data_IF_990574328407
#
_entry.id   IF_990574328407
#
_cell.length_a   1.000
_cell.length_b   1.000
_cell.length_c   1.000
_cell.angle_alpha   90.00
_cell.angle_beta   90.00
_cell.angle_gamma   90.00
#
_symmetry.space_group_name_H-M   'P 1'
#
loop_
_entity.id
_entity.type
_entity.pdbx_description
1 polymer ?
#
# COMPACT_ATOMS: atom_id res chain seq x y z
N UNK A 1 -19.57 -0.56 15.17
CA UNK A 1 -19.72 -0.58 13.48
C UNK A 1 -18.81 1.28 13.09
N UNK A 2 -18.46 1.80 14.29
CA UNK A 2 -18.77 3.09 13.39
C UNK A 2 -17.38 3.28 12.49
N UNK A 3 -16.58 2.88 12.49
CA UNK A 3 -14.71 2.82 12.41
C UNK A 3 -14.89 2.51 10.78
N UNK A 4 -15.90 1.74 10.53
CA UNK A 4 -15.75 1.04 8.80
C UNK A 4 -16.55 2.02 7.98
N UNK A 5 -17.57 2.65 8.55
CA UNK A 5 -18.31 3.52 7.66
C UNK A 5 -17.41 4.87 7.54
N UNK A 6 -16.94 5.04 9.03
CA UNK A 6 -15.96 6.07 8.60
C UNK A 6 -14.58 6.54 7.49
N UNK A 7 -14.06 4.83 7.56
CA UNK A 7 -13.03 4.76 6.61
C UNK A 7 -13.94 4.79 5.00
N UNK A 8 -15.10 4.09 4.80
CA UNK A 8 -15.74 4.77 3.94
C UNK A 8 -16.24 6.11 3.11
N UNK A 9 -16.76 6.74 4.10
CA UNK A 9 -17.19 8.03 4.17
C UNK A 9 -16.14 9.13 3.61
N UNK A 10 -14.62 8.84 4.00
CA UNK A 10 -13.63 9.41 4.03
C UNK A 10 -12.83 8.99 2.46
N UNK A 11 -13.00 8.21 1.79
CA UNK A 11 -12.45 7.33 0.59
C UNK A 11 -13.04 8.35 -0.22
N UNK A 12 -14.71 8.63 0.08
CA UNK A 12 -14.79 9.67 -1.09
C UNK A 12 -14.59 11.18 -0.69
N UNK A 13 -14.59 11.66 0.38
CA UNK A 13 -14.52 13.40 0.35
C UNK A 13 -12.89 13.14 0.88
N UNK A 14 -11.64 12.58 1.19
CA UNK A 14 -10.18 12.75 1.27
C UNK A 14 -10.19 13.69 2.12
N UNK A 15 -11.08 14.07 3.23
CA UNK A 15 -10.99 15.02 4.16
C UNK A 15 -10.70 14.37 5.74
N UNK A 16 -8.99 14.22 5.40
CA UNK A 16 -8.41 13.90 6.78
C UNK A 16 -8.59 14.29 8.17
N UNK A 17 -8.95 15.56 8.16
CA UNK A 17 -9.39 16.33 9.51
C UNK A 17 -10.88 15.71 10.07
N UNK A 18 -11.80 15.70 9.11
CA UNK A 18 -13.11 14.91 10.01
C UNK A 18 -13.03 14.09 10.41
N UNK A 19 -11.88 12.60 10.17
CA UNK A 19 -11.55 11.60 10.83
C UNK A 19 -11.24 11.65 12.45
N UNK A 20 -10.58 13.02 12.32
CA UNK A 20 -9.55 13.23 13.97
C UNK A 20 -10.94 13.63 15.09
N UNK A 21 -11.80 14.14 14.39
CA UNK A 21 -12.77 14.63 15.28
C UNK A 21 -14.03 13.25 16.42
N UNK A 22 -14.23 12.54 14.47
CA UNK A 22 -14.81 11.67 14.94
C UNK A 22 -13.87 10.20 15.58
N UNK A 23 -12.47 10.03 15.53
CA UNK A 23 -12.12 9.00 15.96
C UNK A 23 -11.42 9.44 17.19
N UNK A 24 -11.38 10.67 17.69
CA UNK A 24 -11.41 11.43 19.06
C UNK A 24 -12.79 10.75 20.01
N UNK A 25 -13.49 10.98 19.09
CA UNK A 25 -14.46 10.71 20.07
C UNK A 25 -15.23 9.30 20.22
N UNK A 26 -14.60 8.22 19.19
CA UNK A 26 -14.91 6.83 19.22
C UNK A 26 -13.39 6.03 20.45
N UNK A 27 -12.56 6.94 20.36
CA UNK A 27 -11.32 6.54 21.06
C UNK A 27 -11.78 6.94 22.40
N UNK A 28 -12.38 8.05 22.95
CA UNK A 28 -12.77 8.53 23.95
C UNK A 28 -13.96 7.91 24.77
N UNK A 29 -15.29 7.02 23.99
CA UNK A 29 -16.18 6.29 24.02
C UNK A 29 -15.41 4.57 24.73
N UNK A 30 -13.81 4.40 24.40
CA UNK A 30 -13.30 3.13 24.69
C UNK A 30 -14.22 1.80 23.71
N UNK A 31 -15.03 2.80 22.71
CA UNK A 31 -15.31 1.73 21.38
C UNK A 31 -14.27 0.83 20.23
N UNK A 32 -13.07 2.21 20.05
CA UNK A 32 -11.94 2.17 19.59
C UNK A 32 -11.31 0.64 19.71
N UNK A 33 -11.37 -0.36 19.20
CA UNK A 33 -10.03 -1.49 19.39
C UNK A 33 -9.10 -1.83 18.33
N UNK A 34 -7.71 -1.74 18.48
CA UNK A 34 -6.62 -2.16 18.04
C UNK A 34 -6.66 -2.50 16.74
N UNK A 35 -7.55 -3.53 16.47
CA UNK A 35 -7.74 -3.91 15.09
C UNK A 35 -8.52 -2.49 14.16
N UNK A 36 -9.51 -1.68 14.79
CA UNK A 36 -9.93 -1.14 13.73
C UNK A 36 -9.21 0.41 13.83
N UNK A 37 -7.95 0.81 14.92
CA UNK A 37 -7.13 1.67 14.96
C UNK A 37 -5.82 1.08 13.76
N UNK A 38 -5.81 0.09 13.79
CA UNK A 38 -4.92 -0.78 12.56
C UNK A 38 -5.21 -0.38 10.71
N UNK A 39 -6.42 -0.98 11.03
CA UNK A 39 -7.02 -1.25 9.68
C UNK A 39 -7.30 0.79 9.04
N UNK A 40 -7.67 1.76 9.73
CA UNK A 40 -7.52 2.98 9.29
C UNK A 40 -6.17 3.51 8.92
N UNK A 41 -5.02 3.25 10.13
CA UNK A 41 -3.78 3.90 9.57
C UNK A 41 -3.30 2.92 8.64
N UNK A 42 -3.49 1.67 8.10
CA UNK A 42 -3.11 0.44 7.52
C UNK A 42 -3.71 1.45 5.75
N UNK A 43 -4.78 2.35 5.74
CA UNK A 43 -5.65 2.91 4.43
C UNK A 43 -4.87 4.24 4.52
N UNK A 44 -4.60 4.95 5.40
CA UNK A 44 -3.70 6.31 5.49
C UNK A 44 -2.71 6.11 4.78
N UNK A 45 -1.83 5.13 5.09
CA UNK A 45 -0.35 4.78 4.35
C UNK A 45 -0.68 4.24 3.25
N UNK A 46 -1.87 3.68 2.71
CA UNK A 46 -1.53 3.18 1.27
C UNK A 46 -1.90 4.29 0.54
N UNK A 47 -2.97 5.37 1.53
CA UNK A 47 -3.16 6.68 0.05
C UNK A 47 -2.67 7.30 0.45
N UNK A 48 -0.63 7.12 0.43
CA UNK A 48 0.27 8.23 -0.03
C UNK A 48 0.88 9.22 0.54
N UNK A 49 -0.18 9.50 1.42
CA UNK A 49 0.36 11.15 2.02
C UNK A 49 1.00 10.74 3.60
N UNK A 50 2.05 10.42 3.58
CA UNK A 50 2.94 10.08 4.94
C UNK A 50 2.97 11.43 5.59
N UNK A 51 3.10 12.77 5.06
CA UNK A 51 2.80 13.88 5.98
C UNK A 51 1.97 14.21 6.32
N UNK A 52 0.79 13.85 5.54
CA UNK A 52 -0.17 13.87 6.30
C UNK A 52 -0.96 12.91 7.57
N UNK A 53 -0.45 11.83 7.40
CA UNK A 53 -0.35 11.02 8.59
C UNK A 53 0.04 11.33 9.97
N UNK A 54 1.53 11.43 9.49
CA UNK A 54 2.58 12.27 10.72
C UNK A 54 1.52 13.67 11.41
N UNK A 55 0.54 14.01 10.86
CA UNK A 55 0.23 15.50 11.24
C UNK A 55 -1.41 14.92 12.30
N UNK A 56 -2.09 14.17 11.40
CA UNK A 56 -3.03 13.24 11.85
C UNK A 56 -2.99 12.63 13.17
N UNK A 57 -1.76 12.03 13.35
CA UNK A 57 -1.51 11.12 14.48
C UNK A 57 -1.27 12.08 15.85
N UNK A 58 -0.95 13.52 14.98
CA UNK A 58 -0.04 14.34 16.37
C UNK A 58 -1.05 14.51 16.88
N UNK A 59 -2.31 15.02 16.19
CA UNK A 59 -3.57 15.91 16.36
C UNK A 59 -4.45 14.73 17.10
N UNK A 60 -4.66 13.51 16.85
CA UNK A 60 -5.32 12.82 17.56
C UNK A 60 -4.67 12.54 19.49
N UNK A 61 -3.47 12.21 19.29
CA UNK A 61 -2.42 12.04 20.25
C UNK A 61 -2.57 13.39 21.14
N UNK A 62 -2.75 14.43 20.72
CA UNK A 62 -3.07 15.53 21.40
C UNK A 62 -4.24 15.92 22.66
N UNK A 63 -5.25 15.37 21.35
CA UNK A 63 -7.07 15.00 22.17
C UNK A 63 -7.06 14.24 23.41
N UNK A 64 -5.94 13.25 23.02
CA UNK A 64 -6.38 11.91 23.86
C UNK A 64 -5.39 11.75 24.31
N UNK A 65 -5.12 12.48 25.33
CA UNK A 65 -3.27 12.53 25.80
C UNK A 65 -3.33 10.68 26.59
N UNK A 66 -4.43 10.54 27.32
CA UNK A 66 -4.43 9.33 27.67
C UNK A 66 -4.11 7.96 27.00
N UNK A 67 -4.13 8.20 25.74
CA UNK A 67 -3.34 6.78 24.81
C UNK A 67 -2.80 7.15 23.83
N UNK A 68 -1.75 8.50 24.09
CA UNK A 68 -0.51 9.04 23.27
C UNK A 68 0.45 7.89 23.15
N UNK A 69 1.31 7.84 23.84
CA UNK A 69 2.45 6.43 24.08
C UNK A 69 1.86 5.19 23.13
N UNK A 70 0.71 4.56 23.45
CA UNK A 70 -0.56 3.41 22.64
C UNK A 70 -0.28 4.21 21.10
N UNK A 71 -0.53 5.21 20.56
CA UNK A 71 -1.00 5.73 19.17
C UNK A 71 0.22 6.21 18.34
N UNK A 72 1.50 6.37 19.68
CA UNK A 72 2.58 6.80 18.67
C UNK A 72 3.27 5.47 18.40
N UNK A 73 3.49 4.47 19.75
CA UNK A 73 3.85 2.48 19.38
C UNK A 73 3.25 2.40 17.81
N UNK A 74 2.16 2.78 17.95
CA UNK A 74 1.18 2.08 16.92
C UNK A 74 1.81 2.59 15.77
N UNK A 75 1.78 3.54 15.68
CA UNK A 75 2.22 4.78 14.38
C UNK A 75 3.33 4.22 13.83
N UNK A 76 4.71 4.25 14.61
CA UNK A 76 5.96 3.98 14.01
C UNK A 76 6.17 2.28 13.73
N UNK A 77 5.39 1.54 14.32
CA UNK A 77 4.82 0.20 13.73
C UNK A 77 4.72 0.06 12.69
N UNK A 78 3.44 0.58 12.48
CA UNK A 78 2.76 0.87 10.90
C UNK A 78 3.37 1.71 9.81
N UNK A 79 4.55 2.98 10.11
CA UNK A 79 5.82 3.87 9.24
C UNK A 79 6.43 2.73 8.76
N UNK A 80 7.00 1.67 9.59
CA UNK A 80 7.87 0.67 9.45
C UNK A 80 7.21 -0.26 8.44
N UNK A 81 6.40 -0.77 8.86
CA UNK A 81 5.42 -1.71 7.59
C UNK A 81 5.51 -1.27 6.69
N UNK A 82 5.28 0.43 6.46
CA UNK A 82 4.79 0.99 5.62
C UNK A 82 6.07 1.02 4.65
N UNK A 83 7.33 1.52 5.06
CA UNK A 83 8.50 1.60 4.38
C UNK A 83 8.94 0.49 4.13
N UNK A 84 8.89 -0.35 4.45
CA UNK A 84 9.67 -2.05 4.15
C UNK A 84 8.50 -2.47 3.08
N UNK A 85 7.09 -2.29 2.64
CA UNK A 85 6.49 -2.29 1.95
C UNK A 85 6.52 -1.60 0.42
N UNK A 86 7.23 -0.06 0.67
CA UNK A 86 6.81 0.54 -0.14
C UNK A 86 8.64 0.31 -0.81
N UNK A 87 9.67 -0.50 -0.04
CA UNK A 87 10.79 -0.94 -0.24
C UNK A 87 10.69 -1.96 -1.03
N UNK A 88 9.66 -3.01 -1.10
CA UNK A 88 9.84 -4.45 -1.02
C UNK A 88 8.84 -3.75 -2.69
N UNK A 89 7.93 -3.21 -2.66
CA UNK A 89 7.34 -2.35 -3.96
C UNK A 89 7.93 -2.01 -5.35
N UNK A 90 8.82 -1.04 -4.85
CA UNK A 90 9.93 -0.14 -5.67
C UNK A 90 11.23 -1.40 -5.75
N UNK A 91 11.39 -2.45 -5.27
CA UNK A 91 12.71 -2.99 -5.43
C UNK A 91 11.94 -4.05 -7.12
N UNK A 92 10.43 -4.78 -6.76
CA UNK A 92 10.23 -5.25 -7.35
C UNK A 92 9.43 -4.83 -8.29
N UNK A 93 8.79 -3.63 -8.43
CA UNK A 93 9.00 -2.65 -9.71
C UNK A 93 10.13 -2.09 -10.43
N UNK A 94 11.47 -2.53 -9.89
CA UNK A 94 12.67 -2.04 -10.46
C UNK A 94 13.22 -3.64 -11.14
N UNK A 95 12.84 -4.70 -10.94
CA UNK A 95 12.81 -5.71 -11.47
C UNK A 95 12.07 -6.11 -12.41
N UNK A 96 10.85 -5.39 -12.21
CA UNK A 96 9.86 -5.97 -13.44
C UNK A 96 10.05 -5.09 -14.73
N UNK A 97 10.93 -3.92 -14.39
CA UNK A 97 11.33 -3.01 -15.70
C UNK A 97 12.51 -3.53 -15.85
N UNK A 98 13.77 -3.62 -15.31
CA UNK A 98 15.00 -4.87 -15.83
C UNK A 98 14.80 -6.03 -16.89
N UNK A 99 13.25 -6.96 -15.93
CA UNK A 99 12.93 -7.99 -16.62
C UNK A 99 12.84 -7.49 -18.21
N UNK A 100 11.57 -6.56 -18.29
CA UNK A 100 10.91 -6.16 -19.51
C UNK A 100 12.01 -5.83 -20.29
N UNK A 101 13.04 -5.20 -20.27
CA UNK A 101 13.87 -4.62 -20.71
C UNK A 101 14.86 -5.92 -21.16
N UNK A 102 15.32 -6.58 -20.65
CA UNK A 102 16.20 -7.82 -20.90
C UNK A 102 15.41 -8.78 -21.86
N UNK A 103 14.00 -8.74 -22.21
CA UNK A 103 13.17 -9.65 -22.65
C UNK A 103 13.05 -9.11 -24.23
N UNK A 104 12.57 -7.38 -24.12
CA UNK A 104 12.72 -7.09 -25.39
C UNK A 104 14.24 -6.83 -25.68
N UNK A 105 15.52 -7.33 -25.08
CA UNK A 105 16.48 -7.11 -25.90
C UNK A 105 16.87 -8.63 -26.33
N UNK A 106 16.19 -9.62 -26.08
CA UNK A 106 16.13 -11.08 -26.83
C UNK A 106 16.40 -11.96 -25.80
N UNK A 107 16.97 -11.35 -24.50
CA UNK A 107 17.72 -12.44 -23.21
C UNK A 107 16.45 -13.54 -23.24
N UNK A 108 16.95 -14.67 -23.31
CA UNK A 108 16.36 -16.00 -22.83
C UNK A 108 15.29 -15.77 -21.17
N UNK A 109 13.89 -16.41 -20.78
CA UNK A 109 13.25 -16.06 -20.06
C UNK A 109 14.12 -16.83 -18.71
N UNK A 110 14.24 -18.05 -18.73
CA UNK A 110 15.21 -18.08 -17.90
C UNK A 110 16.20 -17.75 -17.29
N UNK A 111 17.33 -17.15 -17.97
CA UNK A 111 18.44 -15.82 -17.69
C UNK A 111 17.72 -14.80 -16.72
N UNK A 112 16.20 -14.39 -17.56
CA UNK A 112 16.13 -13.62 -16.97
C UNK A 112 15.34 -13.51 -15.51
N UNK A 113 15.11 -15.17 -15.24
CA UNK A 113 14.42 -15.21 -13.75
C UNK A 113 15.63 -15.35 -12.91
N UNK A 114 16.38 -16.00 -13.30
CA UNK A 114 18.26 -16.12 -12.19
C UNK A 114 18.25 -14.49 -11.92
N UNK A 115 18.09 -13.40 -12.54
CA UNK A 115 19.05 -12.49 -12.74
C UNK A 115 18.17 -11.80 -11.78
N UNK A 116 16.94 -11.14 -12.18
CA UNK A 116 16.03 -10.68 -11.55
C UNK A 116 15.34 -10.88 -10.18
N UNK A 117 15.59 -12.16 -10.34
CA UNK A 117 14.86 -12.90 -8.77
C UNK A 117 12.98 -12.97 -9.58
N UNK A 118 12.56 -12.92 -10.14
CA UNK A 118 11.22 -12.92 -10.22
C UNK A 118 10.62 -13.93 -10.59
N UNK A 119 9.28 -14.85 -10.86
CA UNK A 119 9.24 -15.79 -11.06
C UNK A 119 8.71 -15.87 -12.28
N UNK A 120 8.63 -17.16 -12.78
CA UNK A 120 7.94 -17.70 -14.30
C UNK A 120 7.41 -16.98 -14.55
N UNK A 121 6.09 -17.06 -13.90
CA UNK A 121 4.96 -17.03 -14.26
C UNK A 121 5.05 -15.81 -14.46
N UNK A 122 5.37 -14.28 -13.56
CA UNK A 122 5.41 -13.08 -13.42
C UNK A 122 6.10 -12.38 -15.21
N UNK A 123 7.68 -13.42 -15.42
CA UNK A 123 8.03 -13.14 -16.66
C UNK A 123 7.07 -13.41 -17.91
N UNK A 124 6.73 -14.44 -17.55
CA UNK A 124 5.70 -15.14 -18.82
C UNK A 124 4.22 -14.16 -19.07
N UNK A 125 4.13 -13.39 -18.06
CA UNK A 125 2.91 -12.43 -18.25
C UNK A 125 3.31 -10.90 -18.58
N UNK A 126 4.64 -10.39 -18.44
CA UNK A 126 5.82 -9.79 -19.34
C UNK A 126 5.93 -10.02 -20.60
N UNK A 127 6.11 -11.33 -20.88
CA UNK A 127 6.76 -11.78 -22.28
C UNK A 127 5.19 -11.50 -22.98
N UNK A 128 4.11 -12.05 -22.65
CA UNK A 128 3.21 -11.73 -23.22
C UNK A 128 2.51 -10.18 -23.76
N UNK A 129 3.17 -9.44 -23.09
CA UNK A 129 3.05 -7.80 -23.31
C UNK A 129 3.86 -7.19 -24.20
N UNK A 130 5.09 -7.83 -24.59
CA UNK A 130 6.38 -7.39 -25.37
C UNK A 130 5.82 -8.06 -26.94
N UNK A 131 4.93 -8.91 -27.26
CA UNK A 131 4.59 -10.09 -28.19
C UNK A 131 3.46 -9.19 -29.18
N UNK A 132 3.24 -8.29 -29.45
CA UNK A 132 2.08 -8.09 -30.02
C UNK A 132 1.67 -8.77 -31.57
N UNK A 133 1.21 -9.75 -31.56
CA UNK A 133 0.72 -10.76 -32.74
C UNK A 133 1.13 -11.95 -33.22
N UNK A 134 0.91 -12.88 -32.83
CA UNK A 134 0.37 -13.83 -33.38
C UNK A 134 -0.60 -14.05 -34.54
N UNK A 135 -0.56 -13.17 -35.53
CA UNK A 135 -1.73 -13.18 -36.49
C UNK A 135 -1.51 -14.45 -36.58
N UNK A 136 -3.06 -15.42 -36.17
CA UNK A 136 -3.09 -17.01 -36.70
C UNK A 136 -3.97 -16.51 -37.81
N UNK A 137 -3.44 -17.24 -38.93
CA UNK A 137 -3.30 -17.46 -40.08
C UNK A 137 -4.27 -18.26 -40.62
N UNK A 138 -5.68 -18.02 -41.13
CA UNK A 138 -6.50 -19.41 -41.68
C UNK A 138 -5.92 -20.16 -42.21
N UNK A 139 -6.36 -21.07 -42.46
CA UNK A 139 -6.69 -21.88 -44.15
C UNK A 139 -8.11 -21.87 -44.27
N UNK A 140 -8.04 -21.21 -44.92
CA UNK A 140 -9.69 -22.21 -46.28
C UNK A 140 -9.21 -22.93 -47.10
#
# INVERSE_FOLDING_TARGET
>A
MALLELIQKHIRQRDLMGIVEQLTTILLSGDANDRQLKTLFNYLLQTGNARRFGRFIHEVAQRVPQHRERLMTIAERLQEVGRRKGKREGQHAEALRIAQRMLADGIARETVVKITGLTADEIAALAQLITPGRTDGRPG
#
